data_IF_042343747439
#
_entry.id   IF_042343747439
#
_cell.length_a   1.000
_cell.length_b   1.000
_cell.length_c   1.000
_cell.angle_alpha   90.00
_cell.angle_beta   90.00
_cell.angle_gamma   90.00
#
_symmetry.space_group_name_H-M   'P 1'
#
loop_
_entity.id
_entity.type
_entity.pdbx_description
1 polymer ?
#
# COMPACT_ATOMS: atom_id res chain seq x y z
N UNK A 1 3.82 -9.29 23.13
CA UNK A 1 3.15 -8.00 23.67
C UNK A 1 4.21 -6.64 23.25
N UNK A 2 3.86 -6.62 22.18
CA UNK A 2 5.03 -5.06 21.54
C UNK A 2 3.77 -3.78 21.37
N UNK A 3 4.46 -2.93 21.47
CA UNK A 3 4.07 -1.76 20.93
C UNK A 3 4.04 -1.41 19.53
N UNK A 4 3.04 -0.60 18.79
CA UNK A 4 3.40 -0.55 17.13
C UNK A 4 2.91 1.34 17.15
N UNK A 5 3.96 1.64 16.15
CA UNK A 5 3.06 2.84 15.67
C UNK A 5 2.06 2.50 14.30
N UNK A 6 1.53 2.75 13.76
CA UNK A 6 0.87 2.25 12.36
C UNK A 6 0.58 3.98 11.67
N UNK A 7 1.36 4.61 11.25
CA UNK A 7 1.02 5.62 10.59
C UNK A 7 0.24 5.67 8.98
N UNK A 8 -0.50 6.70 8.98
CA UNK A 8 -1.88 6.40 7.94
C UNK A 8 -2.76 4.93 8.33
N UNK A 9 -2.85 4.78 9.82
CA UNK A 9 -4.06 3.80 10.20
C UNK A 9 -5.62 4.30 9.89
N UNK A 10 -5.46 5.35 9.48
CA UNK A 10 -6.82 5.27 9.29
C UNK A 10 -7.14 5.01 7.88
N UNK A 11 -5.91 4.93 6.90
CA UNK A 11 -6.55 4.80 5.55
C UNK A 11 -6.60 3.05 5.34
N UNK A 12 -7.25 2.81 4.07
CA UNK A 12 -7.74 1.71 3.60
C UNK A 12 -6.15 0.49 4.10
N UNK A 13 -4.97 0.53 3.59
CA UNK A 13 -3.88 -0.33 4.18
C UNK A 13 -3.81 -0.29 6.18
N UNK A 14 -3.78 0.71 6.21
CA UNK A 14 -3.21 1.04 7.25
C UNK A 14 -4.64 0.38 8.74
N UNK A 15 -5.75 0.91 8.18
CA UNK A 15 -7.06 0.30 8.75
C UNK A 15 -7.02 -1.45 9.24
N UNK A 16 -6.55 -1.89 8.21
CA UNK A 16 -6.12 -3.64 8.45
C UNK A 16 -5.24 -4.18 9.05
N UNK A 17 -4.21 -3.08 9.10
CA UNK A 17 -3.11 -3.67 10.15
C UNK A 17 -3.57 -3.33 11.47
N UNK A 18 -4.24 -2.22 11.79
CA UNK A 18 -4.55 -1.76 13.03
C UNK A 18 -5.34 -3.38 13.84
N UNK A 19 -6.39 -3.67 12.73
CA UNK A 19 -6.97 -4.64 13.24
C UNK A 19 -6.20 -6.27 13.33
N UNK A 20 -5.30 -6.48 13.18
CA UNK A 20 -4.60 -7.45 12.53
C UNK A 20 -3.34 -7.71 14.11
N UNK A 21 -2.86 -6.61 14.19
CA UNK A 21 -1.93 -6.19 15.42
C UNK A 21 -3.16 -6.09 16.90
N UNK A 22 -4.42 -5.52 16.72
CA UNK A 22 -4.96 -6.09 17.69
C UNK A 22 -5.24 -7.28 18.47
N UNK A 23 -5.85 -8.00 17.00
CA UNK A 23 -6.15 -9.25 17.10
C UNK A 23 -5.27 -10.02 17.64
N UNK A 24 -3.91 -9.68 17.40
CA UNK A 24 -2.63 -10.49 17.72
C UNK A 24 -2.51 -10.47 19.57
N UNK A 25 -3.08 -9.21 20.09
CA UNK A 25 -2.79 -8.62 21.13
C UNK A 25 -1.60 -7.75 21.51
N UNK A 26 -1.10 -7.02 20.56
CA UNK A 26 -0.23 -5.78 20.66
C UNK A 26 -0.96 -4.76 20.96
N UNK A 27 -0.30 -3.65 21.76
CA UNK A 27 -0.57 -2.19 21.50
C UNK A 27 -0.69 -1.51 19.94
N UNK A 28 -1.82 -0.49 19.56
CA UNK A 28 -1.55 0.19 18.63
C UNK A 28 -1.35 2.00 18.76
N UNK A 29 -0.62 2.80 18.12
CA UNK A 29 -0.84 3.45 18.02
C UNK A 29 -0.90 3.85 16.50
N UNK A 30 -2.00 5.01 16.56
CA UNK A 30 -1.98 5.69 15.28
C UNK A 30 -1.94 6.73 14.94
N UNK A 31 -1.30 7.66 14.09
CA UNK A 31 -0.58 8.45 13.94
C UNK A 31 -0.86 8.66 12.16
N UNK A 32 -2.47 9.81 12.18
CA UNK A 32 -3.14 10.32 10.94
C UNK A 32 -3.78 11.63 10.81
N UNK A 33 -2.97 12.05 9.90
CA UNK A 33 -4.00 13.67 9.69
C UNK A 33 -5.57 13.58 9.03
N UNK A 34 -5.80 12.44 8.71
CA UNK A 34 -6.99 12.46 8.12
C UNK A 34 -7.55 13.32 6.53
N UNK A 35 -6.40 13.44 6.22
CA UNK A 35 -6.62 13.62 5.06
C UNK A 35 -7.34 13.17 3.50
N UNK A 36 -6.78 11.88 3.91
CA UNK A 36 -7.36 10.47 2.78
C UNK A 36 -7.83 9.26 3.83
N UNK A 37 -7.74 9.32 5.08
CA UNK A 37 -8.00 8.16 6.38
C UNK A 37 -9.09 8.70 6.61
N UNK A 38 -9.61 7.47 7.05
CA UNK A 38 -11.70 7.96 7.21
C UNK A 38 -11.71 7.59 9.13
N UNK A 39 -12.00 8.36 10.08
CA UNK A 39 -12.14 7.68 11.24
C UNK A 39 -13.21 6.47 11.30
N UNK A 40 -13.96 6.40 10.40
CA UNK A 40 -14.90 5.24 10.60
C UNK A 40 -14.28 3.94 9.77
N UNK A 41 -12.75 4.39 9.37
CA UNK A 41 -12.26 3.35 9.11
C UNK A 41 -11.89 2.26 10.51
N UNK A 42 -11.72 3.11 11.25
CA UNK A 42 -10.88 2.41 13.01
C UNK A 42 -12.13 2.27 14.12
N UNK A 43 -13.90 2.47 13.37
CA UNK A 43 -15.06 2.82 14.45
C UNK A 43 -14.80 1.34 15.50
N UNK A 44 -14.94 0.44 14.94
CA UNK A 44 -15.00 -1.09 15.59
C UNK A 44 -13.96 -1.07 16.19
N UNK A 45 -12.77 -0.66 16.21
CA UNK A 45 -11.37 -0.98 17.21
C UNK A 45 -10.67 0.55 17.83
N UNK A 46 -11.83 1.40 17.78
CA UNK A 46 -11.18 3.07 18.32
C UNK A 46 -11.45 2.96 20.03
N UNK A 47 -12.03 2.12 20.53
CA UNK A 47 -11.41 1.96 21.97
C UNK A 47 -10.22 1.16 22.76
N UNK A 48 -9.69 0.95 21.74
CA UNK A 48 -8.26 0.48 21.85
C UNK A 48 -7.07 0.69 21.49
N UNK A 49 -7.63 1.65 20.64
CA UNK A 49 -6.32 2.19 19.23
C UNK A 49 -6.16 3.83 20.44
N UNK A 50 -4.28 3.99 20.42
CA UNK A 50 -4.01 5.71 20.91
C UNK A 50 -4.00 6.45 19.64
N UNK A 51 -5.03 7.38 19.50
CA UNK A 51 -4.85 8.21 18.30
C UNK A 51 -4.51 9.26 18.34
N UNK A 52 -3.41 9.74 17.33
CA UNK A 52 -2.60 10.61 17.46
C UNK A 52 -3.10 11.57 15.98
N UNK A 53 -4.03 12.52 16.23
CA UNK A 53 -4.17 13.26 15.00
C UNK A 53 -3.28 13.98 15.34
N UNK A 54 -1.99 14.19 13.44
CA UNK A 54 -0.98 14.86 13.57
C UNK A 54 -0.54 14.26 11.73
N UNK A 55 0.13 15.18 11.25
CA UNK A 55 0.82 15.35 10.13
C UNK A 55 2.35 14.89 10.45
N UNK A 56 2.90 14.17 9.49
CA UNK A 56 3.84 13.56 9.19
C UNK A 56 5.37 14.77 9.36
N UNK A 57 4.57 16.00 9.14
CA UNK A 57 5.25 16.98 8.76
C UNK A 57 5.57 17.75 10.26
N UNK A 58 5.12 17.18 11.64
CA UNK A 58 4.76 17.97 12.88
C UNK A 58 5.81 17.19 13.35
N UNK A 59 7.26 17.24 13.32
CA UNK A 59 8.37 16.88 14.46
C UNK A 59 8.03 16.29 16.04
N UNK A 60 7.32 17.26 16.64
CA UNK A 60 6.95 16.79 17.95
C UNK A 60 5.63 16.24 18.01
N UNK A 61 4.69 15.92 16.86
CA UNK A 61 4.07 15.11 16.99
C UNK A 61 4.54 13.30 16.15
N UNK A 62 5.50 13.53 15.47
CA UNK A 62 6.65 12.08 15.31
C UNK A 62 7.19 11.88 16.49
N UNK A 63 7.69 12.60 17.38
CA UNK A 63 8.14 12.66 18.72
C UNK A 63 7.71 11.64 19.77
N UNK A 64 6.60 12.28 19.95
CA UNK A 64 5.01 11.61 20.67
C UNK A 64 5.03 10.56 20.10
N UNK A 65 4.55 10.32 18.73
CA UNK A 65 4.39 9.28 18.16
C UNK A 65 5.13 7.80 18.18
N UNK A 66 6.11 7.64 18.24
CA UNK A 66 7.51 6.49 18.52
C UNK A 66 7.94 6.71 20.00
N UNK A 67 7.44 7.87 20.78
CA UNK A 67 7.59 7.38 22.26
C UNK A 67 7.03 6.16 22.36
N UNK A 68 8.10 5.01 23.54
CA UNK A 68 7.67 3.68 23.81
C UNK A 68 7.11 2.57 22.59
N UNK A 69 7.58 3.14 21.54
CA UNK A 69 7.05 2.14 20.85
C UNK A 69 8.37 1.26 20.30
N UNK A 70 8.01 -0.05 19.40
CA UNK A 70 9.20 -1.45 19.14
C UNK A 70 9.00 -1.28 18.21
N UNK A 71 7.89 -1.07 17.68
CA UNK A 71 8.22 -1.27 15.65
C UNK A 71 6.79 -0.05 15.09
N UNK A 72 7.64 -0.27 14.21
CA UNK A 72 6.49 0.96 13.39
C UNK A 72 6.22 0.64 11.81
N UNK A 73 5.26 0.44 11.61
CA UNK A 73 4.45 -0.20 10.05
C UNK A 73 3.96 1.92 9.74
N UNK A 74 4.80 2.03 8.85
CA UNK A 74 5.14 3.34 7.55
C UNK A 74 4.13 3.54 6.67
N UNK A 75 2.77 3.62 6.31
CA UNK A 75 1.77 3.82 5.46
C UNK A 75 1.55 4.88 5.21
N UNK A 76 1.24 5.86 6.02
CA UNK A 76 1.12 7.62 5.78
C UNK A 76 1.98 7.98 4.51
N UNK A 77 0.97 8.58 3.55
CA UNK A 77 1.62 9.19 2.62
C UNK A 77 0.94 9.88 1.39
N UNK A 78 1.02 10.35 1.27
CA UNK A 78 -0.25 10.66 -0.74
C UNK A 78 0.71 9.38 -1.20
N UNK A 79 -1.11 8.64 -1.67
CA UNK A 79 -0.24 7.94 -2.44
C UNK A 79 -0.66 8.15 -3.75
N UNK A 80 -1.81 8.70 -4.48
CA UNK A 80 -1.93 9.46 -5.89
C UNK A 80 -0.74 9.43 -6.97
N UNK A 81 -0.68 8.95 -7.95
CA UNK A 81 0.17 9.22 -8.57
C UNK A 81 0.14 10.83 -9.45
N UNK A 82 -1.14 11.02 -10.00
CA UNK A 82 -2.08 12.27 -10.27
C UNK A 82 -1.84 13.36 -9.50
N UNK A 83 -1.83 13.41 -8.36
CA UNK A 83 -1.86 14.28 -7.22
C UNK A 83 -0.33 15.12 -7.33
N UNK A 84 0.54 13.78 -7.17
CA UNK A 84 1.89 14.40 -7.24
C UNK A 84 2.22 14.98 -7.99
N UNK A 85 1.92 15.29 -9.52
CA UNK A 85 2.10 15.50 -10.94
C UNK A 85 1.73 16.89 -10.37
N UNK A 86 0.53 17.02 -10.13
CA UNK A 86 -0.26 18.18 -9.90
C UNK A 86 0.65 19.08 -8.55
N UNK A 87 1.14 18.26 -7.57
CA UNK A 87 1.33 19.22 -6.62
C UNK A 87 2.60 18.27 -6.02
N UNK A 88 4.17 18.91 -6.93
CA UNK A 88 4.81 17.69 -6.33
C UNK A 88 6.06 18.05 -5.18
N UNK A 89 6.08 19.40 -5.27
CA UNK A 89 6.59 19.85 -3.90
C UNK A 89 5.72 19.88 -2.12
N UNK A 90 4.45 19.66 -2.37
CA UNK A 90 3.49 18.98 -1.80
C UNK A 90 3.69 17.76 -1.25
N UNK A 91 3.89 16.88 -2.25
CA UNK A 91 4.16 15.27 -2.15
C UNK A 91 5.70 15.22 -1.71
N UNK A 92 6.36 15.72 -1.87
CA UNK A 92 7.61 15.58 -1.50
C UNK A 92 7.76 15.75 0.21
N UNK A 93 7.22 16.58 0.38
CA UNK A 93 7.24 17.36 1.67
C UNK A 93 7.07 16.16 2.61
N UNK A 94 5.45 15.44 2.26
CA UNK A 94 5.30 14.87 3.14
C UNK A 94 5.59 13.59 2.93
N UNK A 95 6.20 13.14 1.24
CA UNK A 95 6.35 11.74 1.31
C UNK A 95 7.76 11.44 1.98
N UNK A 96 8.52 12.01 1.11
CA UNK A 96 10.07 12.26 0.89
C UNK A 96 10.82 12.73 2.58
N UNK A 97 10.39 13.98 2.65
CA UNK A 97 10.40 14.46 4.13
C UNK A 97 10.03 13.90 5.30
N UNK A 98 8.72 13.90 5.48
CA UNK A 98 8.03 13.42 6.23
C UNK A 98 8.64 11.88 6.85
N UNK A 99 8.74 10.89 5.91
CA UNK A 99 9.60 9.62 6.12
C UNK A 99 11.23 9.49 6.64
N UNK A 100 11.80 10.84 6.38
CA UNK A 100 12.80 11.40 6.89
C UNK A 100 12.50 11.30 8.55
N UNK A 101 12.33 12.35 8.44
CA UNK A 101 11.62 12.88 9.72
C UNK A 101 11.19 11.67 10.72
N UNK A 102 10.18 10.64 10.16
CA UNK A 102 9.93 9.94 11.21
C UNK A 102 11.14 8.69 11.31
N UNK A 103 11.87 8.39 10.59
CA UNK A 103 13.09 7.41 10.25
C UNK A 103 14.47 8.23 11.63
N UNK A 104 13.90 9.30 11.47
CA UNK A 104 15.17 10.56 12.38
C UNK A 104 14.39 9.97 13.75
N UNK A 105 12.79 10.43 14.13
CA UNK A 105 12.37 10.28 15.22
C UNK A 105 12.73 8.79 15.70
N UNK A 106 12.21 8.30 14.86
CA UNK A 106 12.03 6.13 15.47
C UNK A 106 13.74 5.98 15.94
N UNK A 107 14.48 6.54 15.08
CA UNK A 107 15.88 6.19 15.84
C UNK A 107 16.01 6.73 17.33
N UNK A 108 16.39 7.94 17.37
CA UNK A 108 16.67 8.72 18.68
C UNK A 108 15.42 8.04 19.80
N UNK A 109 14.46 7.43 19.76
CA UNK A 109 13.41 6.60 20.49
C UNK A 109 13.82 5.45 20.57
N UNK A 110 14.98 4.53 19.90
CA UNK A 110 15.43 3.90 19.79
C UNK A 110 14.29 2.54 19.52
N UNK A 111 13.53 2.97 18.36
CA UNK A 111 12.56 2.41 18.16
C UNK A 111 13.55 1.14 16.99
N UNK A 112 13.02 -0.39 17.39
CA UNK A 112 13.85 -1.90 17.03
C UNK A 112 13.64 -1.96 15.56
N UNK A 113 12.46 -1.81 14.91
CA UNK A 113 12.32 -1.78 13.72
C UNK A 113 11.06 -0.87 12.65
N UNK A 114 11.49 -0.38 11.64
CA UNK A 114 10.56 0.40 10.41
C UNK A 114 10.47 -0.46 9.68
N UNK A 115 8.91 -0.66 9.32
CA UNK A 115 8.56 -1.51 7.74
C UNK A 115 8.08 -0.17 7.09
N UNK A 116 8.03 -0.11 5.51
CA UNK A 116 7.84 0.74 5.13
C UNK A 116 7.43 0.56 3.69
N UNK A 117 5.92 1.13 3.62
CA UNK A 117 5.06 0.86 2.31
C UNK A 117 5.73 1.35 0.95
N UNK A 118 6.06 0.79 0.33
CA UNK A 118 7.27 1.16 -0.52
C UNK A 118 6.67 0.75 -1.84
N UNK A 119 7.07 1.40 -3.12
CA UNK A 119 5.75 0.99 -4.27
C UNK A 119 6.64 0.10 -5.59
N UNK A 120 5.78 -0.39 -6.05
CA UNK A 120 6.46 -1.17 -7.60
C UNK A 120 6.30 -0.25 -8.40
N UNK A 121 5.74 1.21 -8.41
CA UNK A 121 6.01 2.51 -9.24
C UNK A 121 7.65 2.57 -9.45
N UNK A 122 8.22 2.62 -8.47
CA UNK A 122 9.66 2.76 -8.09
C UNK A 122 10.55 1.95 -9.77
N UNK A 123 9.72 0.60 -10.39
CA UNK A 123 10.06 0.35 -11.79
C UNK A 123 9.65 0.91 -12.86
N UNK A 124 8.83 1.83 -12.99
CA UNK A 124 8.11 2.68 -13.91
C UNK A 124 7.91 1.78 -15.50
N UNK A 125 8.55 2.07 -16.44
CA UNK A 125 7.78 1.56 -17.73
C UNK A 125 9.07 1.12 -18.53
N UNK A 126 9.96 0.33 -17.44
CA UNK A 126 10.74 -1.30 -17.65
C UNK A 126 10.02 -2.43 -18.36
N UNK A 127 10.25 -2.71 -19.55
CA UNK A 127 9.24 -3.33 -20.51
C UNK A 127 9.66 -4.62 -20.00
N UNK A 128 10.27 -5.59 -19.24
CA UNK A 128 10.42 -6.57 -18.38
C UNK A 128 9.56 -7.15 -17.62
N UNK A 129 9.09 -8.21 -17.63
CA UNK A 129 8.51 -8.90 -16.91
C UNK A 129 8.61 -10.12 -16.23
N UNK A 130 8.62 -10.48 -14.97
CA UNK A 130 8.08 -10.18 -13.73
C UNK A 130 9.37 -9.43 -13.46
N UNK A 131 8.38 -8.14 -12.46
CA UNK A 131 9.84 -7.20 -11.76
C UNK A 131 10.74 -7.96 -10.54
N UNK A 132 11.77 -7.70 -10.70
CA UNK A 132 12.79 -7.93 -9.45
C UNK A 132 13.37 -7.02 -9.09
N UNK A 133 13.18 -7.48 -7.49
CA UNK A 133 14.25 -6.36 -6.80
C UNK A 133 15.74 -5.72 -7.06
N UNK A 134 16.02 -6.59 -8.08
CA UNK A 134 17.15 -6.47 -8.57
C UNK A 134 17.71 -5.78 -9.82
N UNK A 135 16.25 -5.14 -10.38
CA UNK A 135 16.50 -4.29 -11.47
C UNK A 135 16.57 -2.82 -11.13
N UNK A 136 17.10 -2.30 -12.51
CA UNK A 136 17.63 -0.73 -11.64
C UNK A 136 16.33 0.29 -11.67
N UNK A 137 15.92 0.71 -10.45
CA UNK A 137 14.62 1.46 -10.48
C UNK A 137 14.80 2.35 -11.72
N UNK A 138 13.36 2.57 -12.40
CA UNK A 138 13.18 3.71 -13.75
C UNK A 138 11.60 4.68 -12.79
N UNK A 139 11.78 5.68 -12.34
CA UNK A 139 10.84 6.08 -11.32
C UNK A 139 10.25 7.02 -12.51
N UNK A 140 9.07 7.56 -12.87
CA UNK A 140 8.59 8.32 -13.80
C UNK A 140 7.38 9.03 -13.10
N UNK A 141 7.15 9.23 -12.08
CA UNK A 141 6.42 10.48 -11.38
C UNK A 141 7.24 10.73 -9.79
N UNK A 142 6.72 12.15 -9.53
CA UNK A 142 7.45 12.57 -8.49
C UNK A 142 6.83 11.75 -6.94
N UNK A 143 5.98 10.91 -7.16
CA UNK A 143 4.95 9.80 -6.37
C UNK A 143 6.20 8.48 -6.35
N UNK A 144 6.70 7.90 -7.47
CA UNK A 144 7.53 7.53 -7.68
C UNK A 144 8.62 7.05 -7.22
N UNK A 145 9.81 8.62 -6.95
CA UNK A 145 10.60 9.20 -6.72
C UNK A 145 10.53 9.19 -4.97
N UNK A 146 9.84 9.83 -4.77
CA UNK A 146 9.21 9.81 -3.44
C UNK A 146 9.30 8.25 -2.56
N UNK A 147 8.79 7.38 -3.06
CA UNK A 147 8.93 6.04 -2.71
C UNK A 147 10.22 5.32 -2.70
N UNK A 148 10.79 5.67 -3.85
CA UNK A 148 12.11 5.20 -4.41
C UNK A 148 13.61 6.01 -2.76
N UNK A 149 13.05 7.30 -2.54
CA UNK A 149 13.85 8.22 -2.02
C UNK A 149 13.61 7.44 -0.40
N UNK A 150 12.55 6.85 -0.36
CA UNK A 150 12.44 6.10 1.21
C UNK A 150 12.66 5.15 1.42
N UNK A 151 13.34 4.52 -0.01
CA UNK A 151 13.58 3.13 0.47
C UNK A 151 15.18 3.29 1.00
N UNK A 152 15.90 4.13 -0.03
CA UNK A 152 17.39 4.95 0.35
C UNK A 152 17.21 5.24 1.36
N UNK A 153 16.22 6.25 2.15
CA UNK A 153 16.75 6.40 3.82
C UNK A 153 16.92 5.03 4.41
N UNK A 154 15.58 4.66 4.04
CA UNK A 154 15.36 2.97 5.26
C UNK A 154 17.06 2.90 4.87
N UNK A 155 17.55 2.25 3.58
CA UNK A 155 18.82 1.58 3.74
C UNK A 155 20.23 2.56 4.45
N UNK A 156 20.27 3.16 4.28
CA UNK A 156 21.09 4.32 4.86
C UNK A 156 20.91 4.34 6.33
N UNK A 157 19.46 4.59 7.26
CA UNK A 157 19.24 4.11 8.20
C UNK A 157 19.66 3.20 8.93
N UNK A 158 19.44 1.93 8.29
CA UNK A 158 19.98 0.77 8.80
C UNK A 158 21.38 0.62 8.80
N UNK A 159 22.06 1.09 7.95
CA UNK A 159 23.69 0.64 7.58
C UNK A 159 23.94 1.75 8.73
N UNK A 160 24.04 2.83 8.56
CA UNK A 160 24.76 3.92 9.43
C UNK A 160 24.32 4.06 10.60
N UNK A 161 23.03 3.89 11.31
CA UNK A 161 22.69 3.96 12.83
C UNK A 161 22.29 2.45 13.22
N UNK A 162 22.17 1.72 12.37
CA UNK A 162 21.43 0.40 13.02
C UNK A 162 19.87 0.39 13.61
N UNK A 163 19.40 1.18 12.84
CA UNK A 163 17.87 0.89 12.71
C UNK A 163 17.55 -0.20 11.73
N UNK A 164 17.04 -1.13 12.40
CA UNK A 164 16.37 -1.95 11.21
C UNK A 164 15.33 -1.29 10.42
N UNK A 165 15.28 -2.14 8.74
CA UNK A 165 14.20 -1.36 8.13
C UNK A 165 13.90 -2.47 7.28
N UNK A 166 12.68 -2.35 6.70
CA UNK A 166 12.44 -3.52 5.68
C UNK A 166 11.50 -2.40 4.50
N UNK A 167 11.54 -3.07 3.66
CA UNK A 167 10.80 -1.63 2.38
C UNK A 167 9.58 -3.24 1.85
N UNK A 168 8.66 -2.36 1.76
CA UNK A 168 7.89 -3.50 0.57
C UNK A 168 7.19 -2.88 -0.10
N UNK A 169 7.74 -3.65 -1.29
CA UNK A 169 7.09 -3.31 -2.95
C UNK A 169 6.35 -3.27 -3.16
N UNK A 170 4.75 -2.55 -2.51
CA UNK A 170 3.50 -3.06 -3.10
C UNK A 170 3.28 -2.84 -4.36
N UNK A 171 2.27 -3.75 -5.21
CA UNK A 171 1.79 -4.00 -6.60
C UNK A 171 0.57 -3.31 -6.32
N UNK A 172 -0.82 -4.09 -7.42
CA UNK A 172 -1.84 -3.00 -7.31
C UNK A 172 -2.45 -3.86 -6.25
N UNK A 173 -2.13 -3.41 -5.00
CA UNK A 173 -3.42 -3.93 -3.65
C UNK A 173 -5.11 -3.47 -3.83
N UNK A 174 -5.88 -4.02 -3.65
CA UNK A 174 -7.00 -4.18 -3.50
C UNK A 174 -7.82 -4.73 -2.69
N UNK A 175 -8.80 -4.14 -2.00
CA UNK A 175 -9.67 -4.63 -0.69
C UNK A 175 -10.89 -4.04 -0.42
N UNK A 176 -11.66 -4.61 0.61
CA UNK A 176 -12.32 -3.60 1.73
C UNK A 176 -11.90 -2.40 1.97
N UNK A 177 -12.54 -1.26 2.28
CA UNK A 177 -12.40 0.29 2.24
C UNK A 177 -10.71 0.54 1.72
N UNK A 178 -10.88 0.31 0.46
CA UNK A 178 -11.05 1.22 -0.62
C UNK A 178 -11.52 1.95 -1.23
N UNK A 179 -11.46 3.33 -0.70
CA UNK A 179 -12.18 4.30 -1.15
C UNK A 179 -12.65 4.57 -2.49
N UNK A 180 -14.16 4.17 -3.15
CA UNK A 180 -13.92 4.09 -4.78
C UNK A 180 -14.61 5.14 -4.95
N UNK A 181 -15.19 6.24 -4.10
CA UNK A 181 -15.05 7.75 -4.43
C UNK A 181 -13.67 8.50 -5.08
N UNK A 182 -12.46 7.94 -4.59
CA UNK A 182 -11.11 8.57 -4.63
C UNK A 182 -11.21 8.43 -6.40
N UNK A 183 -10.85 9.64 -7.17
CA UNK A 183 -10.44 9.30 -8.33
C UNK A 183 -9.18 9.22 -8.61
N UNK A 184 -8.34 8.74 -7.50
CA UNK A 184 -7.08 8.13 -7.42
C UNK A 184 -7.02 6.34 -7.28
N UNK A 185 -8.15 6.22 -6.86
CA UNK A 185 -8.66 4.43 -6.42
C UNK A 185 -8.00 3.47 -7.51
N UNK A 186 -7.31 2.36 -6.96
CA UNK A 186 -7.67 1.36 -7.93
C UNK A 186 -8.74 0.87 -8.69
N UNK A 187 -8.30 0.33 -10.05
CA UNK A 187 -8.93 0.25 -11.36
C UNK A 187 -10.31 -0.48 -11.01
N UNK A 188 -9.98 -1.94 -9.58
CA UNK A 188 -10.70 -2.86 -9.29
C UNK A 188 -12.36 -2.02 -8.22
N UNK A 189 -11.80 -1.10 -7.65
CA UNK A 189 -12.61 -0.42 -6.85
C UNK A 189 -13.35 0.71 -7.74
N UNK A 190 -12.76 1.13 -8.76
CA UNK A 190 -13.66 2.20 -9.63
C UNK A 190 -14.71 0.95 -10.58
N UNK A 191 -13.91 0.06 -11.05
CA UNK A 191 -15.34 -0.88 -12.05
C UNK A 191 -16.06 -1.94 -10.65
N UNK A 192 -16.06 -1.81 -10.01
CA UNK A 192 -17.32 -2.04 -8.77
C UNK A 192 -17.90 -1.45 -8.47
N UNK A 193 -17.53 -0.08 -8.26
CA UNK A 193 -18.54 0.71 -8.29
C UNK A 193 -19.72 1.08 -9.28
N UNK A 194 -18.87 1.26 -10.44
CA UNK A 194 -19.79 1.58 -11.75
C UNK A 194 -20.64 0.67 -12.01
N UNK A 195 -20.10 -1.11 -11.70
CA UNK A 195 -20.89 -1.90 -12.03
C UNK A 195 -22.08 -2.10 -11.06
N UNK A 196 -21.96 -1.99 -9.81
CA UNK A 196 -22.51 -1.85 -8.94
C UNK A 196 -24.09 -1.15 -9.38
N UNK A 197 -23.66 0.08 -9.65
CA UNK A 197 -24.71 1.29 -10.39
C UNK A 197 -25.15 0.76 -11.67
N UNK A 198 -25.02 -0.53 -12.52
CA UNK A 198 -25.23 -0.89 -13.43
C UNK A 198 -24.58 0.44 -14.63
N UNK A 199 -23.63 0.60 -14.46
CA UNK A 199 -22.73 1.60 -15.60
C UNK A 199 -21.87 0.59 -16.02
N UNK A 200 -21.61 0.93 -16.77
CA UNK A 200 -19.98 0.17 -17.82
C UNK A 200 -18.84 0.63 -17.15
N UNK A 201 -17.83 0.27 -16.95
CA UNK A 201 -16.58 0.05 -16.66
C UNK A 201 -16.12 0.69 -17.92
N UNK A 202 -15.14 2.31 -17.50
CA UNK A 202 -14.39 2.67 -18.59
C UNK A 202 -12.85 2.18 -18.78
N UNK A 203 -12.69 1.73 -19.85
CA UNK A 203 -11.49 0.82 -20.21
C UNK A 203 -10.50 1.78 -20.88
N UNK A 204 -9.44 2.29 -20.47
CA UNK A 204 -8.20 3.20 -21.03
C UNK A 204 -7.59 2.24 -21.74
N UNK A 205 -7.52 3.03 -22.77
CA UNK A 205 -6.91 1.39 -24.07
C UNK A 205 -7.84 0.53 -24.76
N UNK A 206 -6.74 -0.68 -25.21
CA UNK A 206 -7.18 -2.02 -25.46
C UNK A 206 -7.68 -2.99 -24.23
N UNK A 207 -7.96 -2.30 -23.09
CA UNK A 207 -8.32 -3.69 -22.11
C UNK A 207 -6.88 -4.49 -21.62
N UNK A 208 -6.01 -4.73 -22.73
CA UNK A 208 -5.29 -5.59 -22.51
C UNK A 208 -3.91 -5.91 -21.52
N UNK A 209 -3.62 -4.15 -21.03
CA UNK A 209 -3.14 -4.16 -20.19
C UNK A 209 -3.02 -4.91 -18.81
N UNK A 210 -1.77 -5.50 -18.49
CA UNK A 210 -2.08 -6.56 -17.54
C UNK A 210 -1.25 -5.70 -15.86
N UNK A 211 -1.65 -6.53 -14.90
CA UNK A 211 -1.76 -5.96 -13.84
C UNK A 211 -1.81 -7.17 -12.41
N UNK A 212 -0.53 -7.30 -11.67
CA UNK A 212 -0.71 -7.90 -10.26
C UNK A 212 -1.47 -7.43 -9.27
N UNK A 213 -2.61 -8.01 -8.99
CA UNK A 213 -3.49 -7.51 -8.26
C UNK A 213 -3.31 -8.18 -6.92
N UNK A 214 -3.26 -7.39 -5.59
CA UNK A 214 -2.64 -8.17 -4.45
C UNK A 214 -3.69 -7.96 -3.47
N UNK A 215 -3.89 -8.84 -2.81
CA UNK A 215 -5.02 -8.34 -1.85
C UNK A 215 -4.35 -8.37 -0.73
N UNK A 216 -5.41 -7.20 0.12
CA UNK A 216 -4.78 -6.46 1.50
C UNK A 216 -4.73 -7.16 2.70
N UNK A 217 -5.31 -8.37 2.83
CA UNK A 217 -4.91 -9.34 3.09
C UNK A 217 -3.89 -9.65 3.51
N UNK A 218 -2.83 -10.41 2.14
CA UNK A 218 -1.64 -10.24 1.54
C UNK A 218 -0.84 -9.40 2.05
N UNK A 219 -0.96 -8.49 1.80
CA UNK A 219 -0.33 -7.13 1.97
C UNK A 219 -0.14 -7.19 3.68
N UNK A 220 -1.11 -7.00 4.32
CA UNK A 220 -1.22 -7.25 5.57
C UNK A 220 -0.78 -8.38 6.60
N UNK A 221 -0.43 -10.04 6.06
CA UNK A 221 0.38 -10.97 5.88
C UNK A 221 1.82 -10.27 6.06
N UNK A 222 2.05 -9.88 4.77
CA UNK A 222 4.04 -9.60 4.62
C UNK A 222 4.45 -8.24 5.42
N UNK A 223 3.73 -6.93 6.13
CA UNK A 223 3.88 -6.63 7.06
C UNK A 223 4.13 -7.39 8.33
N UNK A 224 3.46 -8.08 8.58
CA UNK A 224 3.70 -9.38 10.00
C UNK A 224 4.95 -10.02 9.87
N UNK A 225 4.99 -10.61 8.75
CA UNK A 225 6.25 -11.28 8.96
C UNK A 225 7.70 -10.16 8.74
N UNK A 226 7.13 -8.93 7.77
CA UNK A 226 8.54 -7.78 7.38
C UNK A 226 8.61 -7.63 8.98
N UNK A 227 8.08 -7.49 10.34
CA UNK A 227 8.43 -7.11 11.42
C UNK A 227 8.86 -8.22 12.27
N UNK A 228 8.57 -9.51 12.02
CA UNK A 228 8.97 -10.55 12.88
C UNK A 228 10.23 -11.25 12.27
N UNK A 229 10.76 -11.25 11.27
CA UNK A 229 11.85 -11.88 10.61
C UNK A 229 12.99 -11.33 10.50
N UNK A 230 14.00 -12.47 11.10
CA UNK A 230 15.11 -11.23 11.44
C UNK A 230 15.84 -10.99 10.45
N UNK A 231 15.89 -11.73 8.93
CA UNK A 231 17.28 -11.61 8.10
C UNK A 231 16.24 -10.91 6.97
N UNK A 232 15.48 -9.96 7.31
CA UNK A 232 14.81 -9.30 6.59
C UNK A 232 15.42 -7.66 6.22
N UNK A 233 16.14 -7.22 7.98
CA UNK A 233 16.75 -5.59 7.98
C UNK A 233 17.29 -5.38 6.39
N UNK A 234 17.16 -3.97 6.12
CA UNK A 234 18.09 -3.73 5.21
C UNK A 234 17.90 -3.81 3.59
N UNK A 235 16.66 -4.74 3.81
CA UNK A 235 16.12 -5.70 2.19
C UNK A 235 14.72 -4.74 1.95
N UNK A 236 14.17 -4.63 0.61
CA UNK A 236 13.11 -4.26 -0.16
C UNK A 236 12.47 -5.86 -0.71
N UNK A 237 11.62 -5.87 -0.38
CA UNK A 237 10.90 -7.32 -0.88
C UNK A 237 9.42 -6.50 -2.04
N UNK A 238 9.54 -7.43 -3.83
CA UNK A 238 8.09 -7.68 -3.71
C UNK A 238 7.04 -8.15 -2.90
N UNK A 239 5.83 -7.05 -3.33
CA UNK A 239 4.44 -7.78 -2.36
C UNK A 239 3.59 -7.50 -3.53
N UNK A 240 3.31 -8.82 -4.35
CA UNK A 240 2.19 -9.21 -5.00
C UNK A 240 1.39 -10.46 -4.91
N UNK A 241 0.66 -10.85 -6.12
CA UNK A 241 0.17 -11.85 -6.12
C UNK A 241 0.96 -13.12 -6.58
N UNK A 242 1.85 -12.97 -7.21
CA UNK A 242 2.82 -13.20 -8.91
C UNK A 242 2.11 -13.82 -10.09
N UNK A 243 0.91 -13.33 -10.19
CA UNK A 243 -0.40 -13.46 -11.06
C UNK A 243 -0.69 -12.66 -12.07
N UNK A 244 -0.39 -11.93 -13.03
CA UNK A 244 -0.63 -10.97 -14.43
C UNK A 244 -2.73 -11.51 -14.19
N UNK A 245 -3.13 -10.50 -14.54
CA UNK A 245 -4.66 -10.22 -14.64
C UNK A 245 -4.63 -9.21 -16.09
N UNK A 246 -5.33 -9.18 -17.30
CA UNK A 246 -5.74 -8.04 -17.55
C UNK A 246 -6.91 -7.46 -16.98
N UNK A 247 -7.26 -6.10 -17.87
CA UNK A 247 -8.50 -5.12 -17.38
C UNK A 247 -9.57 -5.68 -17.88
N UNK A 248 -9.58 -6.82 -19.06
CA UNK A 248 -10.48 -7.77 -19.48
C UNK A 248 -10.81 -8.85 -18.48
N UNK A 249 -9.69 -9.53 -18.59
CA UNK A 249 -9.69 -10.68 -17.21
C UNK A 249 -10.55 -10.09 -15.85
N UNK A 250 -10.42 -8.96 -15.80
CA UNK A 250 -11.30 -8.61 -14.45
C UNK A 250 -12.12 -8.12 -14.55
N UNK A 251 -12.59 -7.69 -15.29
CA UNK A 251 -14.33 -7.50 -15.95
C UNK A 251 -14.89 -8.36 -16.15
N UNK A 252 -14.32 -9.77 -16.52
CA UNK A 252 -15.27 -10.94 -16.77
C UNK A 252 -14.97 -11.17 -15.13
N UNK A 253 -14.43 -11.19 -14.30
CA UNK A 253 -14.36 -11.70 -13.11
C UNK A 253 -14.85 -10.89 -12.05
N UNK A 254 -15.62 -9.72 -12.14
CA UNK A 254 -16.59 -8.54 -11.83
C UNK A 254 -17.80 -9.46 -12.43
N UNK A 255 -18.04 -9.26 -13.57
CA UNK A 255 -19.24 -9.91 -13.96
C UNK A 255 -19.61 -11.20 -13.67
N UNK A 256 -19.04 -12.30 -13.51
CA UNK A 256 -19.19 -13.54 -12.75
C UNK A 256 -19.71 -13.35 -11.36
N UNK A 257 -19.25 -12.55 -10.21
CA UNK A 257 -18.75 -12.19 -8.93
C UNK A 257 -20.66 -11.49 -9.09
N UNK A 258 -20.47 -10.88 -9.68
CA UNK A 258 -22.22 -9.90 -9.69
C UNK A 258 -23.32 -10.09 -10.24
N UNK A 259 -22.62 -11.87 -10.99
CA UNK A 259 -24.23 -12.08 -11.70
C UNK A 259 -24.69 -11.63 -12.74
N UNK A 260 -23.63 -10.81 -13.54
CA UNK A 260 -24.26 -9.78 -14.61
C UNK A 260 -23.45 -9.95 -15.89
N UNK A 261 -23.77 -8.71 -16.98
CA UNK A 261 -23.11 -9.10 -18.42
C UNK A 261 -23.26 -7.48 -18.86
N UNK A 262 -22.28 -6.94 -17.68
CA UNK A 262 -21.92 -5.44 -18.18
C UNK A 262 -20.63 -5.10 -19.71
N UNK A 263 -21.00 -4.25 -20.58
CA UNK A 263 -19.13 -4.54 -21.35
C UNK A 263 -18.67 -3.48 -21.00
N UNK A 264 -17.95 -3.20 -21.24
CA UNK A 264 -16.79 -1.96 -21.05
C UNK A 264 -17.33 -1.05 -22.11
N UNK A 265 -17.21 0.16 -21.51
CA UNK A 265 -17.01 1.54 -22.52
C UNK A 265 -15.42 1.81 -22.67
N UNK A 266 -14.85 1.49 -23.96
CA UNK A 266 -13.13 1.64 -24.52
C UNK A 266 -13.22 3.54 -24.53
N UNK A 267 -12.18 3.88 -23.62
CA UNK A 267 -11.97 5.54 -23.96
C UNK A 267 -10.31 5.37 -24.74
N UNK A 268 -10.05 6.69 -24.72
CA UNK A 268 -8.58 6.78 -24.98
C UNK A 268 -7.26 6.19 -23.84
N UNK A 269 -6.48 5.73 -24.60
CA UNK A 269 -5.55 5.37 -23.65
C UNK A 269 -4.51 6.58 -22.51
N UNK A 270 -4.10 6.16 -21.47
CA UNK A 270 -3.69 7.29 -20.28
C UNK A 270 -2.19 7.24 -21.37
N UNK A 271 -1.87 8.57 -20.98
CA UNK A 271 0.02 8.71 -21.56
C UNK A 271 0.21 8.04 -20.15
N UNK A 272 1.76 7.68 -20.42
CA UNK A 272 2.43 6.78 -19.28
C UNK A 272 1.78 6.21 -18.27
N UNK A 273 0.97 4.88 -19.23
CA UNK A 273 0.46 3.85 -18.40
C UNK A 273 0.93 2.91 -18.79
N UNK A 274 1.48 2.06 -17.42
CA UNK A 274 2.39 1.03 -17.61
C UNK A 274 1.71 -0.37 -18.27
N UNK A 275 2.43 -1.10 -19.32
CA UNK A 275 1.75 -2.00 -19.95
C UNK A 275 1.50 -3.45 -19.30
N UNK A 276 2.50 -3.60 -19.05
CA UNK A 276 1.71 -4.85 -18.00
C UNK A 276 3.11 -4.98 -16.74
N UNK A 277 2.48 -5.46 -15.79
CA UNK A 277 3.13 -5.44 -14.02
C UNK A 277 2.73 -6.53 -13.56
N UNK A 278 3.81 -7.89 -13.47
CA UNK A 278 4.08 -8.38 -12.59
C UNK A 278 5.15 -8.80 -11.98
N UNK A 279 4.66 -8.77 -10.57
CA UNK A 279 5.58 -9.21 -9.35
C UNK A 279 6.43 -10.40 -9.62
N UNK A 280 7.84 -10.59 -9.45
CA UNK A 280 8.58 -11.52 -8.72
C UNK A 280 8.72 -11.37 -7.85
N UNK A 281 7.79 -12.47 -6.72
CA UNK A 281 8.02 -12.64 -5.39
C UNK A 281 8.72 -13.34 -4.99
N UNK A 282 9.62 -13.99 -5.29
CA UNK A 282 9.97 -15.66 -4.74
C UNK A 282 11.13 -15.10 -3.41
N UNK A 283 11.51 -13.90 -3.79
CA UNK A 283 12.83 -13.33 -2.78
C UNK A 283 11.71 -13.29 -1.37
N UNK A 284 10.58 -12.61 -1.97
CA UNK A 284 9.36 -12.37 -0.30
C UNK A 284 9.35 -14.14 -0.04
N UNK A 285 8.74 -14.82 -0.69
CA UNK A 285 8.80 -16.24 -0.20
C UNK A 285 9.98 -16.72 0.24
N UNK A 286 10.64 -16.79 -0.20
CA UNK A 286 12.28 -17.33 0.55
C UNK A 286 13.05 -17.07 1.71
N UNK A 287 12.63 -15.59 2.10
CA UNK A 287 13.28 -14.90 2.60
C UNK A 287 12.20 -14.65 4.23
N UNK A 288 11.15 -14.17 3.40
CA UNK A 288 10.15 -13.58 4.74
C UNK A 288 9.25 -15.08 4.59
N UNK A 289 9.29 -16.22 4.08
CA UNK A 289 8.09 -17.22 3.98
C UNK A 289 6.56 -16.24 3.78
N UNK A 290 6.68 -15.25 2.69
CA UNK A 290 5.31 -14.66 2.07
C UNK A 290 4.76 -15.74 1.00
N UNK A 291 3.49 -16.03 1.22
CA UNK A 291 2.62 -16.94 0.53
C UNK A 291 1.23 -16.02 0.25
N UNK A 292 0.71 -14.99 -0.99
CA UNK A 292 -0.42 -14.94 -1.24
C UNK A 292 -1.41 -16.04 -1.16
N UNK A 293 -2.21 -15.44 -0.61
CA UNK A 293 -3.57 -16.37 0.09
C UNK A 293 -4.56 -16.23 -0.71
N UNK A 294 -4.78 -15.31 -0.99
CA UNK A 294 -6.21 -14.85 -1.45
C UNK A 294 -6.22 -14.90 -3.34
N UNK A 295 -7.15 -15.76 -3.86
CA UNK A 295 -7.37 -15.86 -5.40
C UNK A 295 -8.21 -14.37 -5.80
N UNK A 296 -8.11 -13.97 -6.62
CA UNK A 296 -8.96 -12.69 -7.31
C UNK A 296 -10.57 -12.69 -7.06
N UNK A 297 -10.92 -13.74 -7.74
CA UNK A 297 -12.71 -14.02 -7.49
C UNK A 297 -13.07 -14.02 -5.46
N UNK A 298 -12.45 -14.54 -5.13
CA UNK A 298 -12.72 -14.27 -3.46
C UNK A 298 -12.61 -12.77 -3.00
N UNK A 299 -11.16 -12.20 -3.25
CA UNK A 299 -10.79 -11.01 -2.84
C UNK A 299 -12.26 -9.86 -3.70
N UNK A 300 -12.27 -10.30 -4.75
CA UNK A 300 -13.64 -9.23 -5.79
C UNK A 300 -14.71 -9.67 -4.59
N UNK A 301 -14.96 -11.26 -4.38
CA UNK A 301 -16.36 -10.90 -3.56
C UNK A 301 -16.33 -10.42 -2.16
N UNK A 302 -15.65 -10.03 -1.80
CA UNK A 302 -14.89 -9.49 0.17
C UNK A 302 -15.59 -7.68 -0.65
N UNK A 303 -14.57 -7.43 -1.63
CA UNK A 303 -14.78 -6.13 -2.58
C UNK A 303 -16.33 -5.75 -2.42
N UNK A 304 -17.00 -6.31 -2.94
CA UNK A 304 -18.29 -6.52 -3.36
C UNK A 304 -19.32 -6.07 -2.28
N UNK A 305 -19.29 -7.33 -1.46
CA UNK A 305 -20.02 -7.38 -0.17
C UNK A 305 -20.14 -6.35 0.76
N UNK A 306 -18.57 -5.68 0.75
CA UNK A 306 -18.41 -4.20 1.78
C UNK A 306 -18.69 -3.55 1.08
N UNK A 307 -18.95 -2.99 -0.71
CA UNK A 307 -19.62 -1.84 -0.94
C UNK A 307 -20.92 -1.98 -0.83
N UNK A 308 -21.53 -3.23 -0.80
CA UNK A 308 -23.02 -2.85 -0.19
C UNK A 308 -23.54 -2.76 0.79
N UNK A 309 -22.65 -3.19 1.73
CA UNK A 309 -23.02 -2.35 3.34
C UNK A 309 -22.89 -1.29 3.55
N UNK A 310 -22.14 -0.54 3.03
CA UNK A 310 -21.85 0.64 3.28
C UNK A 310 -22.79 1.80 2.54
#
# INVERSE_FOLDING_TARGET
MAQFLVTGGSGFIGSHLCRKLLGEGHGVRVLDNLSSGKRENLSDVAGDIDFLEADLRDEDALQRGVEGVEFVLHHAAVSSVQTSVERPLMEQQINSVGTLSLLEAARQAGVRRVVFAASAAAYGNDPRVPKREDMRPMPESPYAISKLAGEYYCGAYNTLYGLETVCLRYFNVYGPRQDPASPYSGVISIFAKRMLNGQAPLVHGDGLQTRDFVSVHDVVAANMLAYQVECSQGQVYNIGSGYSSSLMDLLTALNAVLGCNIQAEFVEARSGDVRDSLADISKAQSQLGYVPSMDLQRGLREVIEWMRAE
#
